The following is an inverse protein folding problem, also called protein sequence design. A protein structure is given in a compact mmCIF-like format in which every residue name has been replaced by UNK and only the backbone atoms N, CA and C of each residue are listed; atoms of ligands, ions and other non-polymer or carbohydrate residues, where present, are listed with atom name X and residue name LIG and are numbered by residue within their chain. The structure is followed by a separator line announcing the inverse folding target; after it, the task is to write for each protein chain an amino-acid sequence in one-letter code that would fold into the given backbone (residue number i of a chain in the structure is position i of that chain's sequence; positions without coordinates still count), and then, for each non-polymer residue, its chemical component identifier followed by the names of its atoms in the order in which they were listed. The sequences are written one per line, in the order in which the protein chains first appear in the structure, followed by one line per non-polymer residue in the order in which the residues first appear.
data_IF_508584186096
#
_entry.id   IF_508584186096
#
_cell.length_a   1.000
_cell.length_b   1.000
_cell.length_c   1.000
_cell.angle_alpha   90.00
_cell.angle_beta   90.00
_cell.angle_gamma   90.00
#
_symmetry.space_group_name_H-M   'P 1'
#
loop_
_entity.id
_entity.type
_entity.pdbx_description
1 polymer ?
#
# COMPACT_ATOMS: atom_id res chain seq x y z
N UNK A 1 -13.56 6.68 -11.42
CA UNK A 1 -13.19 6.62 -9.87
C UNK A 1 -13.74 5.86 -8.94
N UNK A 2 -15.20 6.31 -8.77
CA UNK A 2 -16.18 5.19 -7.68
C UNK A 2 -15.90 3.87 -7.46
N UNK A 3 -15.80 3.34 -9.00
CA UNK A 3 -15.71 2.06 -9.43
C UNK A 3 -14.64 1.61 -9.08
N UNK A 4 -13.32 2.57 -9.36
CA UNK A 4 -11.84 1.86 -9.35
C UNK A 4 -11.43 1.72 -7.62
N UNK A 5 -12.07 2.85 -6.79
CA UNK A 5 -11.93 2.57 -5.23
C UNK A 5 -13.04 1.53 -4.66
N UNK A 6 -14.01 1.46 -5.06
CA UNK A 6 -14.82 0.17 -4.73
C UNK A 6 -14.14 -1.18 -5.98
N UNK A 7 -13.55 -1.14 -6.57
CA UNK A 7 -12.92 -2.11 -6.94
C UNK A 7 -11.20 -2.65 -6.22
N UNK A 8 -10.65 -1.43 -5.99
CA UNK A 8 -9.82 -1.65 -5.31
C UNK A 8 -10.12 -2.02 -3.42
N UNK A 9 -10.97 -1.88 -2.77
CA UNK A 9 -11.55 -1.94 -1.44
C UNK A 9 -11.75 -3.63 -1.33
N UNK A 10 -12.59 -4.20 -2.10
CA UNK A 10 -12.89 -5.21 -3.14
C UNK A 10 -11.88 -6.58 -2.95
N UNK A 11 -10.84 -6.13 -4.07
CA UNK A 11 -9.86 -6.87 -4.01
C UNK A 11 -8.72 -6.74 -3.01
N UNK A 12 -8.72 -5.94 -2.27
CA UNK A 12 -7.56 -5.64 -1.28
C UNK A 12 -8.65 -7.01 -0.32
N UNK A 13 -9.95 -6.95 -0.07
CA UNK A 13 -10.16 -7.35 1.06
C UNK A 13 -10.09 -9.39 0.54
N UNK A 14 -10.47 -9.16 -0.77
CA UNK A 14 -10.30 -10.42 -1.47
C UNK A 14 -8.35 -11.78 -1.91
N UNK A 15 -8.22 -10.02 -1.66
CA UNK A 15 -6.29 -10.81 -1.06
C UNK A 15 -5.74 -10.75 0.34
N UNK A 16 -6.92 -10.16 1.09
CA UNK A 16 -6.48 -10.75 2.01
C UNK A 16 -7.26 -11.86 3.13
N UNK A 17 -8.36 -12.13 2.23
CA UNK A 17 -9.50 -13.40 2.49
C UNK A 17 -8.53 -14.83 2.04
N UNK A 18 -8.12 -15.55 3.33
CA UNK A 18 -7.99 -16.68 3.21
C UNK A 18 -8.70 -17.57 2.28
N UNK A 19 -10.26 -17.33 1.99
CA UNK A 19 -10.87 -18.40 1.50
C UNK A 19 -11.19 -18.52 0.23
N UNK A 20 -11.09 -17.09 -0.49
CA UNK A 20 -11.11 -17.02 -1.99
C UNK A 20 -10.06 -17.25 -2.71
N UNK A 21 -10.67 -17.64 -4.31
CA UNK A 21 -9.29 -17.90 -5.21
C UNK A 21 -8.52 -16.89 -5.37
N UNK A 22 -7.16 -17.22 -5.41
CA UNK A 22 -5.86 -16.51 -5.02
C UNK A 22 -5.98 -15.90 -6.24
N UNK A 23 -5.61 -17.04 -7.52
CA UNK A 23 -5.80 -16.34 -8.56
C UNK A 23 -6.66 -15.91 -9.08
N UNK A 24 -7.41 -15.27 -8.58
CA UNK A 24 -8.66 -13.92 -9.38
C UNK A 24 -8.11 -13.14 -7.88
N UNK A 25 -7.84 -13.10 -6.89
CA UNK A 25 -7.59 -11.57 -5.78
C UNK A 25 -6.49 -10.98 -6.22
N UNK A 26 -5.36 -11.44 -6.78
CA UNK A 26 -4.08 -10.48 -7.46
C UNK A 26 -4.41 -9.99 -8.62
N UNK A 27 -5.20 -10.39 -9.97
CA UNK A 27 -5.39 -9.99 -10.89
C UNK A 27 -6.82 -8.82 -11.08
N UNK A 28 -7.94 -8.87 -9.91
CA UNK A 28 -8.84 -8.14 -9.52
C UNK A 28 -8.37 -6.99 -8.92
N UNK A 29 -7.31 -7.07 -8.12
CA UNK A 29 -6.48 -5.90 -7.33
C UNK A 29 -5.81 -5.17 -8.58
N UNK A 30 -5.10 -5.37 -8.96
CA UNK A 30 -4.29 -4.86 -10.61
C UNK A 30 -5.28 -4.29 -11.06
N UNK A 31 -6.45 -4.73 -11.51
CA UNK A 31 -7.55 -4.37 -12.85
C UNK A 31 -8.19 -3.33 -11.79
N UNK A 32 -8.38 -3.49 -10.57
CA UNK A 32 -9.55 -2.48 -9.86
C UNK A 32 -8.19 -1.19 -9.75
N UNK A 33 -7.01 -1.02 -9.22
CA UNK A 33 -5.96 -0.64 -9.87
C UNK A 33 -5.96 0.77 -11.12
N UNK A 34 -5.69 0.07 -11.83
CA UNK A 34 -6.05 0.35 -13.11
C UNK A 34 -7.17 1.47 -13.54
N UNK A 35 -8.30 0.63 -13.15
CA UNK A 35 -9.59 1.42 -12.96
C UNK A 35 -9.38 2.79 -12.37
N UNK A 36 -8.58 2.74 -11.40
CA UNK A 36 -8.56 4.21 -10.76
C UNK A 36 -8.02 4.93 -11.32
N UNK A 37 -6.16 4.58 -11.99
CA UNK A 37 -5.62 5.39 -13.14
C UNK A 37 -6.73 5.54 -13.99
N UNK A 38 -7.11 5.10 -14.43
CA UNK A 38 -7.90 5.59 -15.76
C UNK A 38 -8.93 6.24 -15.29
N UNK A 39 -9.76 6.32 -14.09
CA UNK A 39 -10.48 7.14 -13.41
C UNK A 39 -9.92 8.33 -13.40
N UNK A 40 -9.32 8.59 -12.93
CA UNK A 40 -8.06 9.43 -12.53
C UNK A 40 -7.93 11.04 -13.70
N UNK A 41 -6.99 10.18 -14.18
CA UNK A 41 -6.71 10.30 -16.45
C UNK A 41 -7.48 10.94 -17.01
N UNK A 42 -8.64 10.08 -16.70
CA UNK A 42 -9.72 11.03 -17.86
C UNK A 42 -10.97 12.24 -16.96
N UNK A 43 -10.70 12.05 -15.50
CA UNK A 43 -11.54 13.35 -14.58
C UNK A 43 -10.16 14.45 -15.21
N UNK A 44 -8.80 14.25 -15.15
CA UNK A 44 -7.97 15.17 -15.65
C UNK A 44 -7.87 15.62 -16.63
N UNK A 45 -8.50 15.30 -17.99
CA UNK A 45 -8.32 15.72 -19.52
C UNK A 45 -9.06 16.98 -19.81
N UNK A 46 -10.33 17.17 -18.94
CA UNK A 46 -11.04 18.24 -18.92
C UNK A 46 -10.83 19.60 -18.61
N UNK A 47 -9.47 19.47 -17.55
CA UNK A 47 -8.89 20.97 -16.87
C UNK A 47 -7.40 21.52 -17.93
N UNK A 48 -8.35 22.67 -18.67
CA UNK A 48 -7.71 22.85 -19.76
C UNK A 48 -6.67 23.92 -19.07
N UNK A 49 -6.96 24.37 -17.57
CA UNK A 49 -5.85 25.13 -17.26
C UNK A 49 -5.22 25.06 -15.65
N UNK A 50 -4.31 24.74 -15.32
CA UNK A 50 -3.57 24.09 -13.97
C UNK A 50 -3.09 25.59 -14.03
N UNK A 51 -3.24 26.46 -12.86
CA UNK A 51 -2.76 27.10 -12.01
C UNK A 51 -1.80 26.35 -11.14
N UNK A 52 -1.90 25.23 -10.89
CA UNK A 52 -0.86 24.48 -10.17
C UNK A 52 0.50 24.40 -10.83
N UNK A 53 1.36 24.67 -10.16
CA UNK A 53 3.30 24.27 -10.49
C UNK A 53 3.65 22.78 -10.69
N UNK A 54 4.10 22.58 -11.45
CA UNK A 54 3.83 20.69 -11.64
C UNK A 54 5.10 20.27 -10.68
N UNK A 55 4.53 19.47 -9.51
CA UNK A 55 5.87 19.02 -8.39
C UNK A 55 6.04 17.72 -8.52
N UNK A 56 7.63 18.06 -8.82
CA UNK A 56 8.11 16.46 -9.40
C UNK A 56 8.25 15.58 -8.30
N UNK A 57 8.08 14.50 -8.54
CA UNK A 57 8.12 13.62 -7.52
C UNK A 57 9.21 13.47 -6.66
N UNK A 58 9.46 14.05 -5.15
CA UNK A 58 10.79 13.58 -4.71
C UNK A 58 11.52 12.54 -4.03
N UNK A 59 12.53 12.25 -3.91
CA UNK A 59 13.25 11.09 -4.08
C UNK A 59 12.59 10.27 -2.69
N UNK A 60 12.02 11.39 -1.45
CA UNK A 60 11.66 10.65 -0.04
C UNK A 60 10.27 10.18 -0.78
N UNK A 61 9.52 10.83 -1.39
CA UNK A 61 8.25 10.24 -2.01
C UNK A 61 8.07 8.81 -2.34
N UNK A 62 9.32 8.98 -3.50
CA UNK A 62 9.69 7.16 -4.20
C UNK A 62 9.64 6.65 -3.26
N UNK A 63 10.51 6.96 -2.31
CA UNK A 63 11.09 5.66 -1.32
C UNK A 63 10.00 5.26 -0.86
N UNK A 64 9.28 6.62 -0.18
CA UNK A 64 7.56 6.13 0.36
C UNK A 64 6.27 5.42 0.07
N UNK A 65 6.77 5.17 -1.24
CA UNK A 65 6.04 4.27 -2.58
C UNK A 65 6.49 3.34 -2.33
N UNK A 66 7.66 2.91 -2.78
CA UNK A 66 8.70 1.68 -2.73
C UNK A 66 8.43 0.87 -1.71
N UNK A 67 8.56 1.66 -0.36
CA UNK A 67 8.54 1.01 1.00
C UNK A 67 7.57 0.21 1.10
N UNK A 68 6.33 0.82 1.10
CA UNK A 68 5.05 0.12 1.10
C UNK A 68 5.10 -0.41 0.01
N UNK A 69 5.14 -0.51 -1.02
CA UNK A 69 5.06 -1.76 -1.91
C UNK A 69 5.91 -3.01 -1.85
N UNK A 70 6.95 -2.38 -1.36
CA UNK A 70 8.01 -4.08 -0.86
C UNK A 70 7.40 -4.64 0.32
N UNK A 71 6.75 -3.92 1.58
CA UNK A 71 6.25 -4.09 2.57
C UNK A 71 4.90 -5.37 2.10
N UNK A 72 4.16 -4.31 1.10
CA UNK A 72 2.83 -5.49 0.67
C UNK A 72 3.20 -6.41 -0.27
N UNK A 73 4.65 -6.50 -1.00
CA UNK A 73 4.32 -7.43 -1.43
C UNK A 73 5.32 -8.99 -0.95
N UNK A 74 6.31 -8.59 0.13
CA UNK A 74 6.72 -9.27 1.33
C UNK A 74 5.85 -9.97 2.10
N UNK A 75 5.04 -9.43 2.63
CA UNK A 75 3.96 -9.91 3.46
C UNK A 75 3.16 -10.76 2.44
N UNK A 76 2.49 -10.56 1.08
CA UNK A 76 1.89 -11.46 0.44
C UNK A 76 2.65 -12.52 -0.12
N UNK A 77 3.97 -12.73 -0.28
CA UNK A 77 5.08 -13.52 -0.59
C UNK A 77 5.16 -14.37 0.87
N UNK A 78 5.02 -13.99 2.41
CA UNK A 78 4.91 -14.61 3.48
C UNK A 78 3.86 -15.39 3.86
N UNK A 79 2.75 -15.11 3.29
CA UNK A 79 1.86 -15.95 3.38
C UNK A 79 1.48 -17.16 2.23
N UNK A 80 1.95 -17.15 1.26
CA UNK A 80 1.93 -17.57 0.20
C UNK A 80 2.95 -19.02 0.98
N UNK A 81 4.44 -18.74 1.64
CA UNK A 81 5.08 -19.54 1.98
C UNK A 81 5.07 -20.40 3.27
N UNK A 82 4.46 -19.82 4.29
CA UNK A 82 3.72 -20.18 5.48
C UNK A 82 2.48 -19.05 6.00
N UNK A 83 1.72 -19.43 5.80
CA UNK A 83 0.37 -19.13 6.50
C UNK A 83 0.64 -18.98 8.43
N UNK A 84 0.99 -20.46 8.56
CA UNK A 84 1.03 -20.81 10.17
C UNK A 84 1.62 -19.76 10.94
N UNK A 85 2.67 -19.40 10.01
CA UNK A 85 3.77 -18.43 11.05
C UNK A 85 3.29 -17.24 11.44
N UNK A 86 1.33 -16.51 10.35
CA UNK A 86 1.42 -15.84 10.82
C UNK A 86 -0.38 -16.17 11.65
N UNK A 87 -0.01 -17.14 12.23
CA UNK A 87 -1.23 -17.16 12.91
C UNK A 87 -0.58 -18.00 14.08
N UNK A 88 -0.80 -16.79 15.73
CA UNK A 88 0.07 -17.88 16.80
C UNK A 88 -0.79 -19.27 17.04
N UNK A 89 -0.29 -20.04 17.56
CA UNK A 89 -0.92 -21.12 17.87
C UNK A 89 -1.41 -20.98 19.29
N UNK A 90 -3.02 -20.83 19.04
CA UNK A 90 -3.66 -20.93 20.39
C UNK A 90 -4.25 -21.97 21.15
N UNK A 91 -3.37 -22.91 20.37
CA UNK A 91 -3.25 -24.51 21.04
C UNK A 91 -2.00 -25.58 20.85
N UNK A 92 -1.18 -26.06 21.29
CA UNK A 92 -0.89 -26.14 22.26
C UNK A 92 0.04 -24.14 22.99
N UNK A 93 -0.17 -23.99 23.94
CA UNK A 93 0.37 -22.51 24.04
C UNK A 93 1.76 -22.58 23.65
N UNK A 94 2.53 -22.38 22.34
CA UNK A 94 3.98 -22.22 22.35
C UNK A 94 4.47 -20.56 21.65
N UNK A 95 5.85 -20.32 22.16
CA UNK A 95 5.88 -18.67 21.73
C UNK A 95 6.53 -18.27 20.13
N UNK A 96 5.72 -17.73 19.56
CA UNK A 96 5.36 -17.47 18.23
C UNK A 96 7.00 -17.39 18.24
N UNK A 97 7.75 -17.89 16.90
CA UNK A 97 8.44 -17.87 16.69
C UNK A 97 8.62 -16.39 15.82
N UNK A 98 9.27 -15.58 16.02
CA UNK A 98 9.36 -14.35 15.15
C UNK A 98 10.10 -14.30 13.91
N UNK A 99 8.93 -14.49 12.67
CA UNK A 99 9.01 -14.82 11.06
C UNK A 99 10.59 -13.45 10.93
N UNK A 100 11.61 -13.81 10.26
CA UNK A 100 12.51 -12.98 9.40
C UNK A 100 11.82 -12.34 8.56
N UNK A 101 11.31 -12.80 7.54
CA UNK A 101 10.26 -12.17 6.29
C UNK A 101 9.45 -11.21 6.82
N UNK A 102 8.64 -10.85 7.78
CA UNK A 102 7.27 -9.92 8.05
C UNK A 102 8.27 -9.02 8.77
N UNK A 103 9.38 -9.38 9.88
CA UNK A 103 9.95 -8.57 10.21
C UNK A 103 10.77 -7.36 9.63
N UNK A 104 11.18 -8.47 8.36
CA UNK A 104 12.30 -7.35 7.45
C UNK A 104 11.26 -6.27 6.42
N UNK A 105 9.66 -6.76 6.05
CA UNK A 105 8.76 -6.19 5.94
C UNK A 105 8.75 -5.00 6.55
N UNK A 106 7.97 -5.17 7.94
CA UNK A 106 7.92 -4.26 8.89
C UNK A 106 8.96 -3.32 8.54
N UNK A 107 10.15 -3.37 8.95
CA UNK A 107 11.76 -2.89 8.60
C UNK A 107 11.62 -1.70 7.69
N UNK A 108 11.29 -2.13 6.31
CA UNK A 108 10.82 -1.85 5.44
C UNK A 108 10.15 -0.51 5.08
N UNK A 109 8.78 -1.54 6.23
CA UNK A 109 7.58 -0.12 5.94
C UNK A 109 8.07 1.62 6.68
N UNK A 110 8.97 1.04 7.92
CA UNK A 110 9.51 1.93 9.05
C UNK A 110 10.71 2.89 7.88
N UNK A 111 11.12 2.38 6.68
CA UNK A 111 12.02 4.02 5.79
C UNK A 111 11.23 4.91 5.66
N UNK A 112 10.52 5.39 5.34
CA UNK A 112 9.94 6.83 5.06
C UNK A 112 9.79 7.56 6.54
N UNK A 113 10.06 7.13 7.73
CA UNK A 113 10.68 7.65 8.79
C UNK A 113 11.43 8.76 9.27
N UNK A 114 12.37 7.81 8.16
CA UNK A 114 13.68 8.61 8.30
C UNK A 114 13.74 9.57 6.94
N UNK A 115 13.33 9.56 6.19
CA UNK A 115 12.89 9.99 4.65
C UNK A 115 12.42 10.94 4.59
N UNK A 116 11.36 11.39 5.13
CA UNK A 116 10.14 12.22 4.57
C UNK A 116 10.63 13.61 5.36
N UNK A 117 10.37 14.16 5.00
CA UNK A 117 11.00 15.82 5.49
C UNK A 117 9.54 16.03 7.06
N UNK A 118 10.03 16.66 7.34
CA UNK A 118 9.03 17.42 8.58
C UNK A 118 8.17 18.18 7.97
N UNK A 119 6.55 18.16 8.38
CA UNK A 119 5.83 18.74 7.62
C UNK A 119 6.48 20.56 7.91
N UNK A 120 5.83 21.48 7.11
CA UNK A 120 6.28 22.64 7.31
C UNK A 120 5.48 23.41 8.27
N UNK A 121 5.48 24.05 9.56
CA UNK A 121 4.46 24.31 9.95
C UNK A 121 4.65 25.79 9.23
N UNK A 122 3.20 25.57 9.66
CA UNK A 122 2.60 27.42 8.67
C UNK A 122 2.81 27.92 9.80
N UNK A 123 3.39 29.01 9.20
CA UNK A 123 3.70 30.26 10.35
C UNK A 123 2.56 31.41 10.17
N UNK A 124 1.90 31.34 11.51
CA UNK A 124 0.34 31.81 11.42
C UNK A 124 0.84 33.58 11.00
N UNK A 125 -0.13 33.92 10.11
CA UNK A 125 -0.34 34.97 9.49
C UNK A 125 -0.59 36.47 10.92
N UNK A 126 0.32 37.06 11.07
CA UNK A 126 -0.11 38.31 12.35
C UNK A 126 -1.68 39.13 11.54
N UNK A 127 -2.65 39.20 12.05
CA UNK A 127 -3.72 40.04 12.04
C UNK A 127 -3.18 41.60 12.02
#
# INVERSE_FOLDING_TARGET
MVAGLAGMTIGAYALLDGTAPRQLATPVLLGAIALGVVGISLSGRGVTRTSYRPDHWRLAELVTAASGLAAGVLMTVTSRVDAANLNPSLSPLTWPQLPWLPLAAILIALLPVASTPHAATVEAVPA
#
